data_IF_578471936321
#
_entry.id   IF_578471936321
#
_cell.length_a   1.000
_cell.length_b   1.000
_cell.length_c   1.000
_cell.angle_alpha   90.00
_cell.angle_beta   90.00
_cell.angle_gamma   90.00
#
_symmetry.space_group_name_H-M   'P 1'
#
loop_
_entity.id
_entity.type
_entity.pdbx_description
1 polymer ?
#
# COMPACT_ATOMS: atom_id res chain seq x y z
N UNK A 1 2.84 -1.22 -46.07
CA UNK A 1 3.22 -0.49 -44.63
C UNK A 1 3.14 0.76 -45.17
N UNK A 2 3.11 1.73 -45.62
CA UNK A 2 3.20 3.38 -45.41
C UNK A 2 1.84 3.39 -45.54
N UNK A 3 0.84 2.89 -46.27
CA UNK A 3 -0.70 3.43 -46.16
C UNK A 3 -1.17 3.30 -45.39
N UNK A 4 -1.37 2.04 -44.58
CA UNK A 4 -1.53 1.54 -43.27
C UNK A 4 -1.21 2.42 -42.65
N UNK A 5 -0.17 3.33 -42.20
CA UNK A 5 0.24 3.80 -41.03
C UNK A 5 -0.42 5.63 -41.41
N UNK A 6 -0.37 5.68 -43.14
CA UNK A 6 -0.82 7.30 -43.30
C UNK A 6 -1.98 7.08 -42.70
N UNK A 7 -3.05 6.36 -43.55
CA UNK A 7 -4.29 5.89 -43.14
C UNK A 7 -4.91 6.18 -41.14
N UNK A 8 -3.69 5.89 -40.68
CA UNK A 8 -4.01 5.72 -38.96
C UNK A 8 -3.64 7.25 -38.47
N UNK A 9 -2.83 7.96 -39.01
CA UNK A 9 -2.22 9.46 -38.95
C UNK A 9 -3.32 10.19 -39.40
N UNK A 10 -3.89 9.72 -40.67
CA UNK A 10 -5.00 11.16 -40.83
C UNK A 10 -6.18 10.77 -39.62
N UNK A 11 -6.70 9.32 -39.07
CA UNK A 11 -7.51 9.48 -38.40
C UNK A 11 -7.14 10.03 -37.16
N UNK A 12 -6.17 9.82 -36.77
CA UNK A 12 -6.03 10.37 -35.90
C UNK A 12 -5.74 12.38 -35.79
N UNK A 13 -5.49 12.59 -36.82
CA UNK A 13 -5.49 14.01 -37.09
C UNK A 13 -6.96 14.76 -37.07
N UNK A 14 -7.79 13.86 -37.50
CA UNK A 14 -9.33 13.81 -37.61
C UNK A 14 -10.33 14.15 -36.38
N UNK A 15 -9.56 13.40 -35.52
CA UNK A 15 -10.42 13.21 -34.05
C UNK A 15 -9.48 13.67 -33.33
N UNK A 16 -8.27 14.54 -33.77
CA UNK A 16 -7.53 15.51 -32.53
C UNK A 16 -8.76 16.87 -33.03
N UNK A 17 -8.96 17.16 -34.18
CA UNK A 17 -9.95 18.00 -34.96
C UNK A 17 -11.21 17.91 -34.07
N UNK A 18 -11.77 16.87 -34.24
CA UNK A 18 -13.68 16.66 -33.40
C UNK A 18 -13.16 16.87 -32.08
N UNK A 19 -12.53 16.39 -31.35
CA UNK A 19 -12.04 16.16 -30.02
C UNK A 19 -11.82 18.20 -30.21
N UNK A 20 -11.76 18.99 -30.79
CA UNK A 20 -11.36 20.22 -30.80
C UNK A 20 -12.90 20.93 -31.04
N UNK A 21 -13.23 20.59 -31.37
CA UNK A 21 -15.00 21.15 -32.20
C UNK A 21 -15.87 20.86 -30.51
N UNK A 22 -15.32 20.28 -29.42
CA UNK A 22 -16.34 20.20 -28.18
C UNK A 22 -15.07 20.34 -26.95
N UNK A 23 -14.69 21.17 -27.49
CA UNK A 23 -13.31 21.09 -26.05
C UNK A 23 -14.30 21.06 -24.45
N UNK A 24 -15.35 21.95 -23.99
CA UNK A 24 -15.72 21.81 -22.79
C UNK A 24 -16.17 20.23 -22.63
N UNK A 25 -16.74 19.64 -23.18
CA UNK A 25 -17.65 18.58 -22.81
C UNK A 25 -16.44 18.03 -22.54
N UNK A 26 -15.50 17.21 -23.44
CA UNK A 26 -14.51 16.88 -23.88
C UNK A 26 -12.78 16.98 -22.76
N UNK A 27 -12.83 17.97 -22.27
CA UNK A 27 -12.49 18.57 -21.10
C UNK A 27 -13.30 17.87 -19.72
N UNK A 28 -14.04 18.26 -19.70
CA UNK A 28 -14.47 17.53 -18.49
C UNK A 28 -15.08 16.51 -18.56
N UNK A 29 -14.88 15.49 -19.21
CA UNK A 29 -14.72 13.99 -19.65
C UNK A 29 -13.00 13.69 -19.08
N UNK A 30 -12.50 14.60 -19.63
CA UNK A 30 -11.19 13.67 -19.33
C UNK A 30 -10.70 14.64 -18.30
N UNK A 31 -11.02 15.66 -17.58
CA UNK A 31 -10.79 15.59 -15.89
C UNK A 31 -11.54 14.84 -15.06
N UNK A 32 -12.52 14.46 -15.20
CA UNK A 32 -13.10 13.24 -14.26
C UNK A 32 -12.80 11.62 -14.84
N UNK A 33 -12.16 11.75 -15.69
CA UNK A 33 -11.05 10.35 -15.89
C UNK A 33 -10.21 10.86 -15.48
N UNK A 34 -9.37 11.35 -15.61
CA UNK A 34 -8.05 11.96 -15.01
C UNK A 34 -7.87 11.58 -13.44
N UNK A 35 -8.75 12.03 -12.52
CA UNK A 35 -9.35 11.97 -11.12
C UNK A 35 -9.68 10.76 -10.94
N UNK A 36 -10.50 9.74 -11.75
CA UNK A 36 -10.61 8.49 -11.99
C UNK A 36 -9.25 7.86 -11.31
N UNK A 37 -8.39 7.92 -12.42
CA UNK A 37 -7.20 7.42 -12.88
C UNK A 37 -6.41 7.43 -11.53
N UNK A 38 -6.00 8.89 -11.51
CA UNK A 38 -5.59 9.25 -10.09
C UNK A 38 -5.66 8.50 -8.71
N UNK A 39 -7.11 8.52 -8.48
CA UNK A 39 -7.75 7.99 -7.37
C UNK A 39 -7.37 6.31 -7.24
N UNK A 40 -7.36 5.51 -8.15
CA UNK A 40 -7.24 4.13 -7.99
C UNK A 40 -5.55 3.90 -8.13
N UNK A 41 -5.11 4.63 -9.02
CA UNK A 41 -3.38 5.06 -8.83
C UNK A 41 -2.60 5.23 -7.41
N UNK A 42 -3.36 6.42 -7.63
CA UNK A 42 -2.81 6.76 -5.69
C UNK A 42 -2.97 5.47 -4.31
N UNK A 43 -3.99 4.51 -4.83
CA UNK A 43 -4.17 3.85 -3.91
C UNK A 43 -3.51 2.53 -3.88
N UNK A 44 -3.13 2.11 -5.16
CA UNK A 44 -2.05 0.65 -5.53
C UNK A 44 -1.12 1.72 -5.26
N UNK A 45 -0.45 2.11 -5.65
CA UNK A 45 1.19 2.88 -5.64
C UNK A 45 1.24 2.97 -4.38
N UNK A 46 0.25 3.66 -3.25
CA UNK A 46 0.62 3.65 -1.69
C UNK A 46 0.64 1.97 -1.19
N UNK A 47 0.01 1.39 -1.62
CA UNK A 47 -0.55 -0.05 -0.65
C UNK A 47 1.26 -0.64 -1.69
N UNK A 48 1.43 -0.51 -2.70
CA UNK A 48 2.52 -0.84 -3.01
C UNK A 48 4.25 -0.59 -2.36
N UNK A 49 3.89 0.27 -2.03
CA UNK A 49 5.00 1.35 -1.19
C UNK A 49 4.97 0.69 0.03
N UNK A 50 3.81 0.93 0.89
CA UNK A 50 3.98 0.49 2.19
C UNK A 50 4.89 -1.16 2.33
N UNK A 51 3.87 -2.14 1.36
CA UNK A 51 4.64 -3.69 1.34
C UNK A 51 5.89 -3.96 0.69
N UNK A 52 6.42 -3.03 -0.10
CA UNK A 52 7.81 -3.10 -0.26
C UNK A 52 8.55 -2.55 1.12
N UNK A 53 8.30 -1.32 1.63
CA UNK A 53 8.73 -1.27 2.78
C UNK A 53 9.12 -2.08 3.68
N UNK A 54 7.99 -2.63 4.01
CA UNK A 54 7.61 -3.85 5.27
C UNK A 54 8.78 -4.70 5.05
N UNK A 55 8.61 -4.82 3.04
CA UNK A 55 9.37 -5.97 3.05
C UNK A 55 10.57 -5.86 3.11
N UNK A 56 11.06 -4.73 2.96
CA UNK A 56 12.87 -3.90 3.24
C UNK A 56 13.11 -4.30 4.44
N UNK A 57 12.23 -3.48 5.34
CA UNK A 57 12.25 -3.90 6.95
C UNK A 57 12.35 -5.11 8.06
N UNK A 58 11.65 -5.72 7.07
CA UNK A 58 11.74 -7.56 7.24
C UNK A 58 12.91 -8.46 6.97
N UNK A 59 13.45 -7.30 6.30
CA UNK A 59 14.82 -8.60 5.91
C UNK A 59 15.59 -8.79 6.76
N UNK A 60 15.80 -7.83 7.92
CA UNK A 60 16.46 -7.87 8.71
C UNK A 60 16.28 -8.38 9.97
N UNK A 61 14.97 -9.00 10.19
CA UNK A 61 13.92 -9.61 11.18
C UNK A 61 14.61 -11.09 11.15
N UNK A 62 14.02 -11.71 12.34
CA UNK A 62 14.84 -12.76 12.64
C UNK A 62 14.13 -14.01 11.93
N UNK A 63 14.46 -15.22 11.97
CA UNK A 63 14.24 -16.24 10.42
C UNK A 63 13.18 -16.56 11.10
N UNK A 64 12.77 -16.96 12.88
CA UNK A 64 12.10 -17.76 13.67
C UNK A 64 11.55 -16.96 14.62
N UNK A 65 10.34 -16.76 15.55
CA UNK A 65 9.89 -16.02 16.52
C UNK A 65 9.40 -17.69 16.98
N UNK A 66 10.17 -18.00 18.60
CA UNK A 66 9.67 -18.65 19.39
C UNK A 66 8.51 -18.22 20.56
N UNK A 67 7.09 -18.22 20.32
CA UNK A 67 6.57 -18.19 21.85
C UNK A 67 5.96 -18.89 22.68
N UNK A 68 6.01 -18.76 23.78
CA UNK A 68 5.24 -19.54 24.71
C UNK A 68 3.56 -19.27 24.93
N UNK A 69 3.20 -20.67 24.49
CA UNK A 69 1.32 -20.27 24.43
C UNK A 69 1.03 -21.22 26.24
N UNK A 70 0.21 -20.83 26.97
CA UNK A 70 -0.54 -21.32 28.21
C UNK A 70 -1.64 -21.17 27.47
N UNK A 71 -2.64 -21.80 27.84
CA UNK A 71 -4.35 -21.93 27.14
C UNK A 71 -4.44 -21.40 25.74
N UNK A 72 -3.29 -21.33 25.19
CA UNK A 72 -3.59 -20.76 23.69
C UNK A 72 -3.37 -19.16 24.07
N UNK A 73 -2.90 -18.50 24.65
CA UNK A 73 -2.43 -17.07 25.28
C UNK A 73 -1.19 -16.99 25.36
N UNK A 74 -0.53 -16.08 24.65
CA UNK A 74 0.98 -15.80 24.69
C UNK A 74 1.43 -16.00 26.82
N UNK A 75 2.31 -16.18 26.71
CA UNK A 75 2.72 -16.40 28.02
C UNK A 75 4.75 -15.97 28.04
N UNK A 76 5.26 -15.49 28.95
CA UNK A 76 7.01 -15.39 29.03
C UNK A 76 7.46 -16.67 29.32
N UNK A 77 8.26 -16.60 28.13
CA UNK A 77 9.86 -18.01 27.78
C UNK A 77 10.75 -18.02 28.83
N UNK A 78 10.78 -19.17 29.48
CA UNK A 78 11.23 -19.50 30.16
C UNK A 78 12.83 -19.46 29.91
N UNK A 79 14.11 -18.84 30.55
CA UNK A 79 15.22 -19.03 29.54
C UNK A 79 15.73 -20.41 29.37
N UNK A 80 15.35 -21.04 30.23
CA UNK A 80 15.72 -22.56 30.00
C UNK A 80 15.04 -23.25 29.20
N UNK A 81 14.05 -22.56 27.84
CA UNK A 81 14.00 -23.12 26.77
C UNK A 81 15.29 -22.69 25.67
N UNK A 82 15.89 -21.60 26.05
CA UNK A 82 16.95 -21.64 25.18
C UNK A 82 18.02 -22.63 24.61
N UNK A 83 18.26 -23.57 25.32
CA UNK A 83 19.04 -24.58 25.35
C UNK A 83 18.63 -25.63 24.31
N UNK A 84 17.76 -25.70 24.36
CA UNK A 84 16.48 -27.08 23.90
C UNK A 84 16.75 -26.40 22.25
N UNK A 85 16.27 -25.15 21.95
CA UNK A 85 16.06 -24.67 20.80
C UNK A 85 17.63 -24.14 20.44
N UNK A 86 18.49 -24.40 21.27
CA UNK A 86 19.88 -24.12 20.20
C UNK A 86 20.53 -25.46 19.77
N UNK A 87 19.95 -26.33 20.51
CA UNK A 87 20.09 -28.29 20.09
C UNK A 87 19.49 -28.39 18.81
N UNK A 88 18.24 -28.14 18.45
CA UNK A 88 17.74 -27.80 17.15
C UNK A 88 18.67 -28.08 15.71
N UNK A 89 19.00 -29.68 15.34
CA UNK A 89 19.67 -29.09 14.28
C UNK A 89 19.29 -28.42 13.00
N UNK A 90 19.85 -27.29 12.25
CA UNK A 90 19.47 -26.10 11.98
C UNK A 90 19.62 -24.87 12.23
N UNK A 91 19.32 -24.48 13.12
CA UNK A 91 19.53 -23.50 13.86
C UNK A 91 21.23 -23.02 14.42
N UNK A 92 21.21 -21.26 13.80
CA UNK A 92 22.20 -20.61 14.44
C UNK A 92 22.54 -20.32 15.42
N UNK A 93 21.93 -19.15 15.59
CA UNK A 93 21.46 -18.72 16.91
C UNK A 93 20.31 -18.88 17.21
N UNK A 94 20.63 -18.65 18.86
CA UNK A 94 18.88 -18.28 19.55
C UNK A 94 19.49 -17.20 20.87
N UNK A 95 18.87 -16.46 20.86
CA UNK A 95 18.18 -15.13 21.59
C UNK A 95 17.25 -15.14 22.12
N UNK A 96 17.20 -14.71 23.55
CA UNK A 96 16.03 -14.49 24.04
C UNK A 96 15.48 -12.53 23.70
N UNK A 97 14.38 -12.52 23.97
CA UNK A 97 14.42 -11.18 23.60
C UNK A 97 12.98 -10.54 25.28
N UNK A 98 13.23 -9.18 25.14
CA UNK A 98 12.16 -8.33 26.31
C UNK A 98 12.09 -7.39 25.60
N UNK A 99 10.62 -7.75 25.14
CA UNK A 99 9.66 -6.76 24.74
C UNK A 99 8.22 -6.34 24.92
N UNK A 100 7.46 -5.56 24.84
CA UNK A 100 6.17 -5.38 25.61
C UNK A 100 5.47 -3.76 25.00
N UNK A 101 4.45 -3.86 25.50
CA UNK A 101 3.66 -2.53 25.49
C UNK A 101 3.65 -2.08 26.79
N UNK A 102 3.85 -1.00 25.95
CA UNK A 102 3.55 0.26 27.27
C UNK A 102 2.30 1.53 26.58
N UNK A 103 1.11 1.16 28.00
CA UNK A 103 -0.21 2.08 27.40
C UNK A 103 0.06 3.56 27.77
N UNK A 104 0.37 4.49 27.15
CA UNK A 104 0.20 5.92 27.42
C UNK A 104 -0.97 6.72 27.40
N UNK A 105 -1.27 6.90 29.16
CA UNK A 105 -3.04 7.93 29.00
C UNK A 105 -2.80 9.42 28.41
N UNK A 106 -1.71 9.97 28.24
CA UNK A 106 -1.67 11.24 27.83
C UNK A 106 -1.66 11.18 26.46
N UNK A 107 -1.02 10.53 25.40
CA UNK A 107 -1.77 10.56 23.91
C UNK A 107 -2.50 9.30 23.14
N UNK A 108 -2.79 8.53 24.36
CA UNK A 108 -3.66 7.63 24.35
C UNK A 108 -3.20 6.80 23.49
N UNK A 109 -1.91 6.03 23.28
CA UNK A 109 -1.36 5.50 22.54
C UNK A 109 -0.61 4.17 23.14
N UNK A 110 -0.41 3.04 22.63
CA UNK A 110 1.11 1.99 23.12
C UNK A 110 1.75 2.69 22.49
N UNK A 111 2.78 2.31 23.47
CA UNK A 111 4.96 2.37 22.64
C UNK A 111 5.14 0.65 22.95
N UNK A 112 5.61 0.64 21.75
CA UNK A 112 6.40 -0.60 21.68
C UNK A 112 7.62 -0.45 22.40
N UNK A 113 8.03 -0.96 23.87
CA UNK A 113 9.10 -1.22 24.51
C UNK A 113 10.35 -2.16 24.48
N UNK A 114 11.47 -1.86 23.80
CA UNK A 114 12.16 -3.64 23.37
C UNK A 114 14.17 -3.12 23.42
N UNK A 115 14.24 -4.12 24.24
CA UNK A 115 15.46 -4.41 24.71
C UNK A 115 16.59 -4.40 23.61
N UNK A 116 17.57 -3.73 23.27
CA UNK A 116 18.59 -3.58 22.53
C UNK A 116 19.63 -3.70 22.79
N UNK A 117 20.38 -4.93 23.10
CA UNK A 117 21.61 -4.69 23.93
C UNK A 117 22.81 -4.40 22.64
N UNK A 118 22.69 -4.81 21.59
CA UNK A 118 23.47 -4.45 21.15
C UNK A 118 23.69 -2.80 20.59
N UNK A 119 23.30 -1.68 21.54
CA UNK A 119 22.69 -0.44 21.21
C UNK A 119 24.01 0.03 22.60
N UNK A 120 23.95 -1.08 23.55
CA UNK A 120 25.13 -0.99 25.07
C UNK A 120 24.39 0.44 25.46
N UNK A 121 23.01 0.54 25.50
CA UNK A 121 22.64 1.19 26.61
C UNK A 121 23.05 1.34 28.25
N UNK A 122 22.81 2.27 28.94
CA UNK A 122 22.54 2.32 30.12
C UNK A 122 21.79 2.07 30.58
N UNK A 123 21.11 1.45 31.98
CA UNK A 123 19.81 1.48 32.49
C UNK A 123 19.09 2.54 32.69
N UNK A 124 19.68 3.68 32.45
CA UNK A 124 18.98 4.86 32.41
C UNK A 124 18.42 5.33 30.94
N UNK A 125 18.63 4.85 29.82
CA UNK A 125 19.63 5.40 28.76
C UNK A 125 18.00 5.12 27.93
N UNK A 126 17.42 5.73 26.92
CA UNK A 126 16.77 5.73 26.20
C UNK A 126 16.64 6.20 24.88
N UNK A 127 16.48 5.38 23.91
CA UNK A 127 16.60 5.52 22.64
C UNK A 127 14.59 5.55 22.00
N UNK A 128 14.20 6.75 21.35
CA UNK A 128 12.88 6.87 21.22
C UNK A 128 12.58 6.93 19.34
N UNK A 129 11.61 7.01 19.17
CA UNK A 129 10.70 6.95 17.70
C UNK A 129 10.66 8.22 17.31
N UNK A 130 11.03 8.64 16.26
CA UNK A 130 11.13 10.21 15.83
C UNK A 130 9.69 10.53 15.82
N UNK A 131 8.59 9.88 15.94
CA UNK A 131 7.34 10.61 16.18
C UNK A 131 6.79 10.49 17.60
N UNK A 132 7.44 9.70 18.12
CA UNK A 132 7.16 9.88 19.40
C UNK A 132 7.88 11.09 20.33
N UNK A 133 9.14 11.22 19.75
CA UNK A 133 9.71 12.69 20.06
C UNK A 133 9.15 13.39 19.77
N UNK A 134 8.43 13.77 18.61
CA UNK A 134 7.76 15.16 18.09
C UNK A 134 6.38 14.95 18.95
N UNK A 135 5.89 13.95 19.21
CA UNK A 135 4.32 13.93 19.71
C UNK A 135 4.82 14.23 21.32
N UNK A 136 5.67 13.85 21.91
CA UNK A 136 6.03 14.20 23.24
C UNK A 136 6.88 15.40 23.34
N UNK A 137 7.27 16.13 22.40
CA UNK A 137 8.12 17.47 22.32
C UNK A 137 9.70 16.72 23.12
N UNK A 138 9.77 15.87 22.85
CA UNK A 138 10.92 15.35 23.69
C UNK A 138 12.52 15.42 22.79
N UNK A 139 13.28 16.32 23.15
CA UNK A 139 15.02 15.91 22.46
C UNK A 139 15.73 15.18 23.34
N UNK A 140 16.71 14.97 22.31
CA UNK A 140 18.20 14.61 23.08
C UNK A 140 18.50 15.37 23.91
N UNK A 141 18.89 14.57 25.48
CA UNK A 141 19.13 15.11 26.77
C UNK A 141 17.80 15.46 27.62
N UNK A 142 16.78 15.39 26.99
CA UNK A 142 15.59 15.36 27.50
C UNK A 142 15.70 13.92 28.40
N UNK A 143 14.47 14.02 29.75
CA UNK A 143 13.97 12.95 30.20
C UNK A 143 13.11 12.48 30.35
N UNK A 144 12.39 11.15 30.15
CA UNK A 144 11.24 11.13 29.60
C UNK A 144 10.78 9.61 31.06
N UNK A 145 9.80 10.63 31.54
CA UNK A 145 9.52 9.51 33.12
C UNK A 145 8.26 8.35 32.74
N UNK A 146 8.40 7.59 33.15
CA UNK A 146 7.43 6.29 32.50
C UNK A 146 7.05 5.81 33.99
N UNK A 147 6.05 5.74 34.49
CA UNK A 147 5.32 4.66 36.07
C UNK A 147 5.85 3.28 35.59
N UNK A 148 6.47 2.93 36.54
CA UNK A 148 7.15 1.34 36.58
C UNK A 148 6.14 0.52 37.22
N UNK A 149 6.03 -0.50 36.46
CA UNK A 149 5.03 -1.65 37.48
C UNK A 149 4.54 -1.79 39.10
N UNK A 150 6.25 -0.74 39.81
CA UNK A 150 6.21 -1.08 41.49
C UNK A 150 5.51 0.44 41.69
N UNK A 151 5.16 1.40 40.71
CA UNK A 151 4.24 2.46 41.15
C UNK A 151 5.24 3.43 41.06
N UNK A 152 6.48 3.60 41.38
CA UNK A 152 7.44 4.66 41.31
C UNK A 152 8.00 4.76 39.56
N UNK A 153 7.89 6.41 39.18
CA UNK A 153 8.83 7.16 37.84
C UNK A 153 9.76 6.61 37.91
N UNK A 154 10.49 6.07 36.59
CA UNK A 154 11.48 5.32 36.33
C UNK A 154 11.73 6.28 35.12
N UNK A 155 13.16 7.83 35.49
CA UNK A 155 13.61 9.12 35.12
C UNK A 155 14.43 7.70 33.48
N UNK A 156 14.59 8.14 32.45
CA UNK A 156 14.51 7.59 31.30
C UNK A 156 15.68 8.68 30.27
N UNK A 157 16.32 9.41 30.26
CA UNK A 157 17.60 9.97 29.40
C UNK A 157 17.24 9.59 28.26
N UNK A 158 16.82 10.81 27.57
CA UNK A 158 17.03 10.52 25.65
C UNK A 158 18.22 10.55 25.62
N UNK A 159 19.01 9.42 25.06
CA UNK A 159 20.37 9.45 24.60
C UNK A 159 20.43 9.87 22.86
N UNK A 160 19.06 9.12 22.25
CA UNK A 160 19.20 9.06 20.77
C UNK A 160 17.61 9.48 20.18
N UNK A 161 17.25 9.64 19.02
CA UNK A 161 16.00 9.44 18.38
C UNK A 161 16.90 8.80 16.80
N UNK A 162 15.72 7.71 16.87
CA UNK A 162 15.88 6.62 15.82
C UNK A 162 15.42 7.71 14.60
N UNK A 163 16.15 6.79 13.66
CA UNK A 163 15.77 7.61 11.90
C UNK A 163 14.36 7.78 11.35
N UNK A 164 14.34 8.95 11.03
CA UNK A 164 13.27 9.19 10.40
C UNK A 164 12.73 8.28 8.99
N UNK A 165 13.92 8.00 8.55
CA UNK A 165 13.76 6.98 7.22
C UNK A 165 13.06 5.48 7.96
N UNK A 166 13.19 5.28 8.84
CA UNK A 166 12.51 3.70 9.58
C UNK A 166 11.23 4.07 10.35
N UNK A 167 10.82 5.28 10.51
CA UNK A 167 9.51 5.62 10.84
C UNK A 167 8.15 4.46 10.85
N UNK A 168 8.04 4.35 10.03
CA UNK A 168 7.10 3.12 9.33
C UNK A 168 7.28 2.15 10.68
N UNK A 169 7.91 1.88 10.76
CA UNK A 169 8.33 0.55 12.12
C UNK A 169 8.65 1.29 12.98
N UNK A 170 9.35 2.26 13.53
CA UNK A 170 9.88 2.71 14.70
C UNK A 170 8.94 3.93 15.13
N UNK A 171 8.04 3.76 14.57
CA UNK A 171 7.24 5.44 15.25
C UNK A 171 6.82 5.18 16.71
N UNK A 172 6.46 4.09 17.35
CA UNK A 172 6.34 3.75 18.70
C UNK A 172 7.37 3.63 19.36
N UNK A 173 8.34 2.87 19.01
CA UNK A 173 9.57 1.98 19.75
C UNK A 173 10.07 2.95 20.98
N UNK A 174 10.03 2.32 21.84
CA UNK A 174 11.12 2.88 22.89
C UNK A 174 11.94 1.55 22.86
N UNK A 175 13.58 2.26 23.07
CA UNK A 175 14.52 1.19 23.16
C UNK A 175 15.33 1.25 24.49
N UNK A 176 15.86 0.64 25.42
CA UNK A 176 16.12 0.16 26.68
C UNK A 176 17.48 -0.64 27.25
N UNK A 177 17.90 -0.24 27.35
CA UNK A 177 18.68 -1.93 28.67
C UNK A 177 18.20 -2.70 28.92
N UNK A 178 18.29 -3.90 29.33
CA UNK A 178 17.89 -4.81 29.99
C UNK A 178 17.04 -4.40 31.46
N UNK A 179 18.74 -3.69 31.97
CA UNK A 179 18.18 -2.96 33.65
C UNK A 179 16.81 -2.52 33.25
N UNK A 180 16.70 -1.51 32.67
CA UNK A 180 16.35 -0.30 32.59
C UNK A 180 14.39 -1.25 32.23
N UNK A 181 14.14 -2.14 31.25
CA UNK A 181 13.41 -2.56 31.30
C UNK A 181 13.02 -3.65 32.48
N UNK A 182 13.55 -4.24 33.30
CA UNK A 182 13.30 -5.36 33.88
C UNK A 182 12.96 -3.97 34.99
N UNK A 183 13.44 -3.05 35.31
CA UNK A 183 13.01 -1.78 36.13
C UNK A 183 11.56 -1.15 35.80
N UNK A 184 11.06 -1.20 34.45
CA UNK A 184 10.34 -0.52 33.97
C UNK A 184 8.66 -1.77 34.26
N UNK A 185 9.29 -3.33 34.51
CA UNK A 185 7.78 -3.97 33.83
C UNK A 185 8.03 -4.69 35.18
N UNK A 186 9.16 -5.69 35.54
CA UNK A 186 9.39 -6.31 36.95
C UNK A 186 9.38 -7.55 36.45
N UNK A 187 9.04 -8.03 35.33
CA UNK A 187 9.05 -9.57 35.11
C UNK A 187 9.86 -10.71 35.73
N UNK A 188 9.22 -11.99 36.11
CA UNK A 188 9.73 -12.74 36.75
C UNK A 188 11.51 -12.89 36.35
N UNK A 189 12.64 -13.33 37.07
CA UNK A 189 13.96 -13.39 36.78
C UNK A 189 13.62 -14.90 35.60
N UNK A 190 14.61 -14.84 35.01
CA UNK A 190 15.15 -15.60 34.18
C UNK A 190 13.92 -16.10 33.58
N UNK A 191 13.30 -14.96 32.58
CA UNK A 191 12.27 -15.00 31.84
C UNK A 191 12.22 -14.54 30.54
N UNK A 192 12.02 -14.29 29.42
CA UNK A 192 11.82 -13.79 28.01
C UNK A 192 10.58 -13.31 27.47
N UNK A 193 10.29 -12.10 26.93
CA UNK A 193 8.91 -12.37 25.90
C UNK A 193 8.85 -13.87 25.13
N UNK A 194 9.82 -13.63 24.38
CA UNK A 194 10.16 -14.48 23.34
C UNK A 194 11.47 -14.92 22.93
N UNK A 195 12.01 -16.25 22.22
CA UNK A 195 12.75 -16.37 21.14
C UNK A 195 12.61 -16.31 20.13
N UNK A 196 14.41 -15.46 19.27
CA UNK A 196 14.22 -15.64 18.32
C UNK A 196 15.55 -16.26 17.89
N UNK A 197 15.72 -16.92 16.49
CA UNK A 197 16.53 -17.71 16.19
C UNK A 197 16.61 -17.70 14.50
N UNK A 198 18.08 -17.68 14.17
CA UNK A 198 18.48 -17.68 12.93
C UNK A 198 18.71 -18.87 12.54
N UNK A 199 18.52 -19.24 11.08
CA UNK A 199 18.35 -20.29 10.39
C UNK A 199 19.69 -20.70 9.63
N UNK A 200 20.27 -21.28 9.73
CA UNK A 200 21.34 -21.73 9.18
C UNK A 200 21.49 -21.96 7.10
N UNK A 201 20.20 -22.04 6.81
CA UNK A 201 19.74 -22.07 5.54
C UNK A 201 18.09 -21.87 5.33
N UNK A 202 17.88 -20.59 5.32
CA UNK A 202 16.39 -20.04 5.26
C UNK A 202 15.13 -21.03 4.62
N UNK A 203 15.70 -21.72 3.96
CA UNK A 203 14.85 -22.50 3.21
C UNK A 203 14.16 -23.76 3.97
N UNK A 204 15.10 -24.29 4.70
CA UNK A 204 14.51 -24.68 5.84
C UNK A 204 13.94 -24.41 7.17
N UNK A 205 13.57 -23.35 7.19
CA UNK A 205 13.03 -22.61 8.53
C UNK A 205 12.16 -22.96 8.93
N UNK A 206 11.04 -23.70 7.96
CA UNK A 206 9.22 -24.20 7.81
C UNK A 206 9.95 -26.05 8.75
N UNK A 207 10.77 -26.53 7.97
CA UNK A 207 11.35 -27.87 8.97
C UNK A 207 12.06 -27.59 10.18
N UNK A 208 12.62 -26.38 10.38
CA UNK A 208 13.10 -26.19 11.85
C UNK A 208 11.46 -25.69 12.93
N UNK A 209 11.06 -24.79 12.31
CA UNK A 209 9.59 -24.33 13.05
C UNK A 209 8.79 -26.44 13.30
N UNK A 210 8.61 -26.82 12.82
CA UNK A 210 8.15 -27.92 13.01
C UNK A 210 9.28 -28.66 13.85
N UNK A 211 9.88 -28.78 13.73
CA UNK A 211 10.82 -29.23 14.98
C UNK A 211 10.93 -28.78 16.23
N UNK A 212 10.81 -27.22 16.24
CA UNK A 212 10.40 -27.01 17.38
C UNK A 212 9.11 -26.94 18.13
N UNK A 213 7.98 -27.19 17.37
CA UNK A 213 6.67 -27.23 17.54
C UNK A 213 6.73 -28.95 18.40
N UNK A 214 7.52 -29.66 17.63
CA UNK A 214 7.70 -31.15 18.38
C UNK A 214 8.51 -31.57 19.44
N UNK A 215 9.68 -30.83 19.82
CA UNK A 215 10.54 -30.57 21.05
C UNK A 215 10.01 -29.40 22.20
N UNK A 216 9.47 -28.96 21.84
CA UNK A 216 8.33 -27.98 22.47
C UNK A 216 6.49 -27.78 22.89
N UNK A 217 6.02 -28.83 22.75
CA UNK A 217 4.47 -28.65 22.39
C UNK A 217 3.90 -27.39 23.06
N UNK A 218 4.17 -26.83 23.42
CA UNK A 218 3.77 -25.72 24.17
C UNK A 218 4.06 -24.22 23.81
N UNK A 219 4.92 -24.28 22.33
CA UNK A 219 5.76 -23.81 21.44
C UNK A 219 4.99 -23.52 20.98
N UNK A 220 4.65 -22.03 19.86
CA UNK A 220 4.53 -21.03 19.04
C UNK A 220 5.33 -20.46 17.85
N UNK A 221 6.41 -21.44 16.84
CA UNK A 221 7.49 -20.98 15.91
C UNK A 221 6.31 -19.61 14.92
N UNK A 222 6.65 -18.94 14.76
CA UNK A 222 6.44 -17.84 13.80
C UNK A 222 7.40 -17.64 12.92
N UNK A 223 7.10 -17.41 11.52
CA UNK A 223 7.84 -17.58 10.44
C UNK A 223 7.87 -15.95 9.96
N UNK A 224 9.48 -15.36 9.65
CA UNK A 224 9.35 -14.09 9.05
C UNK A 224 8.73 -13.94 7.57
N UNK A 225 8.67 -15.71 7.06
CA UNK A 225 7.37 -15.64 6.20
C UNK A 225 6.26 -15.31 6.05
N UNK A 226 5.66 -15.56 7.48
CA UNK A 226 4.41 -15.80 7.84
C UNK A 226 3.93 -14.31 8.17
N UNK A 227 4.90 -13.46 8.74
CA UNK A 227 4.95 -11.86 8.80
C UNK A 227 4.58 -11.54 8.00
N UNK A 228 5.70 -11.59 7.11
CA UNK A 228 5.50 -11.10 5.37
C UNK A 228 3.92 -11.28 4.84
N UNK A 229 3.84 -12.86 5.05
CA UNK A 229 1.99 -12.90 4.18
C UNK A 229 0.50 -12.21 5.32
N UNK A 230 1.30 -11.72 6.66
CA UNK A 230 0.07 -11.48 7.40
C UNK A 230 0.15 -9.80 6.63
N UNK A 231 1.27 -9.29 6.78
CA UNK A 231 1.29 -7.62 5.89
C UNK A 231 0.67 -7.68 4.81
N UNK A 232 1.23 -8.73 3.60
CA UNK A 232 0.79 -8.57 2.64
C UNK A 232 -1.32 -8.75 2.60
N UNK A 233 -1.33 -9.46 3.59
CA UNK A 233 -3.02 -9.92 3.93
C UNK A 233 -3.88 -8.58 4.60
N UNK A 234 -3.00 -7.89 5.33
CA UNK A 234 -3.44 -6.54 5.77
C UNK A 234 -3.95 -5.36 5.03
N UNK A 235 -2.98 -5.29 4.04
CA UNK A 235 -2.39 -4.20 2.84
C UNK A 235 -3.74 -4.43 2.16
N UNK A 236 -3.35 -5.66 1.44
CA UNK A 236 -4.53 -6.21 0.65
C UNK A 236 -6.05 -6.18 0.77
N UNK A 237 -6.22 -6.51 2.14
CA UNK A 237 -7.51 -5.96 2.53
C UNK A 237 -8.01 -4.68 2.52
N UNK A 238 -7.20 -4.09 2.82
CA UNK A 238 -7.42 -2.36 3.32
C UNK A 238 -7.78 -1.86 2.08
N UNK A 239 -6.62 -2.28 0.66
CA UNK A 239 -6.38 -1.57 -0.33
C UNK A 239 -7.71 -2.39 -1.00
N UNK A 240 -8.55 -3.47 -1.12
CA UNK A 240 -9.49 -4.37 -1.58
C UNK A 240 -10.99 -3.32 -1.27
N UNK A 241 -10.90 -3.20 0.21
CA UNK A 241 -12.41 -2.00 0.51
C UNK A 241 -12.00 -1.15 -0.16
N UNK A 242 -11.05 -0.24 -0.43
CA UNK A 242 -10.99 1.23 -0.85
C UNK A 242 -11.10 0.79 -2.00
N UNK A 243 -11.09 -0.24 -3.29
CA UNK A 243 -10.92 -0.52 -4.44
C UNK A 243 -12.97 -0.66 -4.68
N UNK A 244 -13.15 -1.66 -3.90
CA UNK A 244 -14.66 -1.74 -4.10
C UNK A 244 -15.52 -0.26 -4.29
N UNK A 245 -15.01 0.37 -3.21
CA UNK A 245 -15.77 2.11 -3.34
C UNK A 245 -15.20 2.34 -4.07
N UNK A 246 -13.96 2.66 -4.72
CA UNK A 246 -13.49 2.79 -6.16
C UNK A 246 -14.45 2.66 -7.38
N UNK A 247 -14.42 1.27 -7.37
CA UNK A 247 -15.58 0.80 -8.64
C UNK A 247 -17.00 0.93 -8.37
N UNK A 248 -17.77 1.37 -7.88
CA UNK A 248 -18.95 2.02 -7.65
C UNK A 248 -18.73 3.90 -8.47
N UNK A 249 -17.81 4.45 -8.35
CA UNK A 249 -17.38 5.78 -8.90
C UNK A 249 -16.98 5.49 -10.19
N UNK A 250 -16.31 4.00 -10.76
CA UNK A 250 -16.13 3.60 -11.91
C UNK A 250 -17.25 3.23 -12.69
N UNK A 251 -18.36 2.78 -11.66
CA UNK A 251 -19.40 2.06 -12.60
C UNK A 251 -20.33 3.37 -12.54
N UNK A 252 -20.19 4.34 -12.09
CA UNK A 252 -21.46 5.77 -12.25
C UNK A 252 -20.54 6.14 -13.38
N UNK A 253 -19.10 6.63 -13.57
CA UNK A 253 -18.47 7.01 -14.55
C UNK A 253 -18.44 6.63 -15.94
N UNK A 254 -18.67 5.10 -16.33
CA UNK A 254 -18.94 3.89 -17.13
C UNK A 254 -20.01 4.21 -17.59
N UNK A 255 -21.46 3.97 -16.66
CA UNK A 255 -22.58 4.61 -16.72
C UNK A 255 -22.76 6.12 -17.63
N UNK A 256 -22.01 7.25 -17.23
CA UNK A 256 -22.33 8.21 -17.89
C UNK A 256 -21.34 8.46 -19.26
N UNK A 257 -20.31 7.58 -19.51
CA UNK A 257 -19.79 7.66 -20.71
C UNK A 257 -20.46 7.14 -21.51
N UNK A 258 -21.61 6.02 -21.23
CA UNK A 258 -22.33 5.06 -21.78
C UNK A 258 -23.34 6.00 -22.27
N UNK A 259 -24.24 6.84 -21.63
CA UNK A 259 -25.59 7.73 -21.48
C UNK A 259 -24.59 9.07 -22.68
N UNK A 260 -23.60 8.90 -22.59
CA UNK A 260 -23.03 10.20 -23.27
C UNK A 260 -22.71 9.66 -25.10
N UNK A 261 -22.04 8.93 -24.75
CA UNK A 261 -21.93 8.34 -26.18
C UNK A 261 -23.48 7.24 -26.94
N UNK A 262 -24.39 7.56 -26.20
CA UNK A 262 -25.83 6.44 -26.38
C UNK A 262 -26.63 8.21 -26.68
N UNK A 263 -26.74 8.84 -26.23
CA UNK A 263 -27.21 10.09 -26.43
C UNK A 263 -26.37 10.92 -27.09
N UNK A 264 -26.30 10.54 -29.09
CA UNK A 264 -25.37 11.05 -29.93
C UNK A 264 -26.43 12.70 -30.01
N UNK A 265 -25.45 13.32 -30.14
CA UNK A 265 -26.09 14.81 -30.77
C UNK A 265 -26.68 14.86 -32.08
N UNK A 266 -27.88 15.48 -32.53
CA UNK A 266 -28.15 15.16 -33.95
C UNK A 266 -26.96 16.04 -34.39
N UNK A 267 -26.18 16.66 -34.38
CA UNK A 267 -24.55 17.27 -35.06
C UNK A 267 -24.00 16.00 -35.42
N UNK A 268 -23.59 14.73 -34.40
CA UNK A 268 -23.34 13.88 -34.53
C UNK A 268 -23.47 12.76 -35.33
N UNK A 269 -24.82 12.41 -35.38
CA UNK A 269 -25.69 11.78 -36.16
C UNK A 269 -25.54 12.19 -37.45
N UNK A 270 -25.84 13.60 -37.59
CA UNK A 270 -25.28 14.12 -39.42
C UNK A 270 -24.37 14.00 -39.56
N UNK A 271 -23.12 14.08 -38.77
CA UNK A 271 -21.73 13.84 -39.14
C UNK A 271 -21.63 12.78 -39.67
N UNK A 272 -22.02 11.48 -39.22
CA UNK A 272 -21.94 9.99 -39.23
C UNK A 272 -22.76 9.86 -40.79
N UNK A 273 -23.56 10.39 -40.84
CA UNK A 273 -24.54 10.31 -42.31
C UNK A 273 -23.82 11.04 -43.47
N UNK A 274 -22.97 12.07 -43.29
CA UNK A 274 -22.64 13.26 -44.41
C UNK A 274 -20.90 11.77 -44.66
N UNK A 275 -20.31 11.38 -43.53
CA UNK A 275 -19.38 10.30 -43.52
C UNK A 275 -19.65 8.94 -44.47
N UNK A 276 -20.99 8.81 -44.25
CA UNK A 276 -21.49 7.38 -45.27
C UNK A 276 -21.58 7.43 -46.14
N UNK A 277 -22.15 8.85 -46.44
CA UNK A 277 -22.33 9.68 -47.57
C UNK A 277 -21.18 9.25 -48.25
N UNK A 278 -20.19 9.84 -48.06
CA UNK A 278 -18.60 10.41 -48.73
C UNK A 278 -18.10 8.87 -49.26
N UNK A 279 -18.49 7.35 -48.90
CA UNK A 279 -18.55 6.16 -48.90
C UNK A 279 -17.57 5.92 -47.42
N UNK A 280 -17.71 5.70 -46.19
CA UNK A 280 -16.69 5.78 -44.80
C UNK A 280 -17.78 4.64 -44.75
N UNK A 281 -17.34 3.44 -44.67
CA UNK A 281 -17.95 1.70 -44.12
C UNK A 281 -17.92 2.01 -42.43
N UNK A 282 -19.18 1.26 -41.63
CA UNK A 282 -19.33 1.33 -40.36
C UNK A 282 -17.81 0.94 -39.42
N UNK A 283 -16.77 0.27 -40.05
CA UNK A 283 -15.74 0.19 -39.59
C UNK A 283 -14.66 0.66 -39.94
N UNK A 284 -14.73 1.95 -40.77
CA UNK A 284 -13.81 3.45 -40.42
C UNK A 284 -14.32 3.96 -39.47
N UNK A 285 -15.91 4.13 -39.17
CA UNK A 285 -16.39 5.32 -38.36
C UNK A 285 -15.88 4.65 -36.82
N UNK A 286 -16.09 3.42 -36.88
CA UNK A 286 -15.60 2.59 -35.53
C UNK A 286 -14.36 2.73 -34.91
N UNK A 287 -13.59 2.38 -36.44
CA UNK A 287 -12.03 2.63 -36.16
C UNK A 287 -11.43 4.27 -35.58
N UNK A 288 -12.05 5.47 -36.14
CA UNK A 288 -11.60 6.78 -36.18
C UNK A 288 -12.33 7.03 -34.42
N UNK A 289 -13.91 6.06 -33.72
CA UNK A 289 -14.46 6.38 -32.15
C UNK A 289 -13.54 5.49 -31.70
N UNK A 290 -12.64 4.39 -32.27
CA UNK A 290 -11.82 3.54 -31.37
C UNK A 290 -10.49 4.40 -30.92
N UNK A 291 -9.76 5.53 -32.01
CA UNK A 291 -8.93 6.37 -31.77
C UNK A 291 -9.09 7.80 -30.72
N UNK A 292 -10.63 8.13 -31.22
CA UNK A 292 -11.19 9.48 -30.30
C UNK A 292 -11.14 8.53 -28.49
N UNK A 293 -11.66 7.55 -28.26
CA UNK A 293 -11.66 6.91 -27.27
C UNK A 293 -10.24 6.54 -26.45
N UNK A 294 -9.24 6.38 -27.26
CA UNK A 294 -8.09 5.22 -26.94
C UNK A 294 -7.42 6.86 -26.66
N UNK A 295 -7.34 7.90 -27.35
CA UNK A 295 -6.42 8.91 -27.23
C UNK A 295 -6.92 9.40 -25.79
N UNK A 296 -8.20 10.08 -25.94
CA UNK A 296 -8.90 10.44 -24.35
C UNK A 296 -8.37 9.99 -23.46
N UNK A 297 -8.94 8.35 -23.35
CA UNK A 297 -8.47 7.47 -22.28
C UNK A 297 -6.95 7.44 -21.71
N UNK A 298 -5.88 7.47 -22.92
CA UNK A 298 -4.62 7.09 -22.31
C UNK A 298 -4.57 8.58 -22.35
N UNK A 299 -4.93 9.18 -22.23
CA UNK A 299 -4.29 10.81 -22.24
C UNK A 299 -4.51 10.77 -20.50
N UNK A 300 -6.10 10.59 -19.97
CA UNK A 300 -6.32 10.38 -18.94
C UNK A 300 -5.84 9.79 -17.62
N UNK A 301 -5.75 8.68 -18.31
CA UNK A 301 -4.66 7.79 -17.47
C UNK A 301 -2.98 8.20 -17.22
N UNK A 302 -2.01 8.27 -18.09
CA UNK A 302 -0.74 9.51 -17.99
C UNK A 302 -1.47 9.98 -17.21
N UNK A 303 -2.10 10.84 -17.10
CA UNK A 303 -1.56 12.25 -16.67
C UNK A 303 -2.35 12.31 -15.02
N UNK A 304 -3.86 11.10 -14.77
CA UNK A 304 -4.08 10.72 -13.69
C UNK A 304 -2.74 10.01 -13.13
N UNK A 305 -2.06 8.81 -13.36
CA UNK A 305 -0.63 8.11 -13.32
C UNK A 305 0.34 9.05 -12.30
N UNK A 306 0.78 10.07 -13.52
CA UNK A 306 1.74 10.70 -12.87
C UNK A 306 1.42 11.73 -11.61
N UNK A 307 0.23 12.51 -12.12
CA UNK A 307 -0.17 12.95 -10.60
C UNK A 307 -0.67 12.29 -9.49
N UNK A 308 -0.42 10.99 -9.48
CA UNK A 308 -0.93 9.90 -8.17
C UNK A 308 0.40 10.01 -8.13
N UNK A 309 2.05 9.48 -9.12
CA UNK A 309 2.95 8.99 -8.50
C UNK A 309 3.73 10.13 -8.14
N UNK A 310 3.63 11.30 -8.56
CA UNK A 310 3.60 12.49 -7.86
C UNK A 310 3.35 12.81 -6.22
N UNK A 311 2.12 13.06 -5.94
CA UNK A 311 1.29 13.14 -4.91
C UNK A 311 2.21 11.66 -4.10
N UNK A 312 2.16 10.35 -4.06
CA UNK A 312 2.61 9.73 -3.20
C UNK A 312 3.67 9.53 -3.05
N UNK A 313 4.98 9.82 -4.04
CA UNK A 313 6.45 9.66 -3.39
C UNK A 313 6.85 10.55 -3.17
N UNK A 314 6.21 11.83 -3.68
CA UNK A 314 6.72 13.46 -3.52
C UNK A 314 5.72 14.07 -2.57
N UNK A 315 4.81 14.23 -2.55
CA UNK A 315 3.64 15.12 -2.52
C UNK A 315 3.26 14.42 -1.01
N UNK A 316 4.25 12.93 0.11
CA UNK A 316 4.18 12.45 1.17
C UNK A 316 2.63 11.64 1.27
N UNK A 317 1.97 11.60 0.31
CA UNK A 317 0.90 10.87 0.39
C UNK A 317 -0.07 11.32 1.04
N UNK A 318 -0.60 12.57 1.52
CA UNK A 318 -1.28 13.09 2.54
C UNK A 318 -3.15 12.98 2.28
N UNK A 319 -3.09 12.80 0.57
CA UNK A 319 -4.66 12.07 0.14
C UNK A 319 -5.27 11.41 1.12
N UNK A 320 -4.17 9.93 0.93
CA UNK A 320 -4.94 8.74 1.31
C UNK A 320 -3.69 7.63 2.21
N UNK A 321 -2.49 8.08 2.89
CA UNK A 321 -2.29 8.27 4.23
C UNK A 321 -3.18 7.93 4.96
N UNK A 322 -4.21 8.56 5.48
CA UNK A 322 -5.18 8.36 6.70
C UNK A 322 -5.68 6.74 6.76
N UNK A 323 -6.41 6.50 5.12
CA UNK A 323 -7.25 5.35 5.00
C UNK A 323 -6.27 4.46 4.53
N UNK A 324 -5.58 4.32 4.56
CA UNK A 324 -4.42 3.31 4.27
C UNK A 324 -3.61 2.67 5.26
N UNK A 325 -2.92 3.61 6.11
CA UNK A 325 -2.40 3.37 7.96
C UNK A 325 -2.98 2.86 8.69
N UNK A 326 -4.30 3.19 8.66
CA UNK A 326 -4.97 2.65 9.50
C UNK A 326 -5.17 3.88 10.66
N UNK A 327 -6.01 3.69 11.39
CA UNK A 327 -6.33 4.03 13.17
C UNK A 327 -4.98 4.12 14.20
N UNK A 328 -3.77 4.17 13.81
CA UNK A 328 -2.67 4.24 15.19
C UNK A 328 -2.96 5.91 15.27
N UNK A 329 -2.86 5.93 16.87
CA UNK A 329 -2.34 7.42 17.21
C UNK A 329 -0.93 7.99 16.88
N UNK A 330 -0.06 7.31 16.67
CA UNK A 330 1.26 7.23 16.24
C UNK A 330 1.34 7.68 14.89
N UNK A 331 1.13 8.40 14.13
CA UNK A 331 1.29 8.47 12.06
C UNK A 331 3.09 8.80 11.96
N UNK A 332 3.07 7.76 11.38
CA UNK A 332 4.86 8.08 10.97
C UNK A 332 5.11 8.73 9.48
N UNK A 333 5.35 9.97 9.55
CA UNK A 333 6.38 10.49 8.51
C UNK A 333 6.98 9.67 8.14
N UNK A 334 7.12 8.73 6.72
CA UNK A 334 8.06 7.94 6.08
C UNK A 334 8.04 8.93 4.62
N UNK A 335 9.31 8.63 3.46
CA UNK A 335 8.77 9.02 1.93
C UNK A 335 9.30 7.55 1.60
N UNK A 336 8.05 7.01 1.11
CA UNK A 336 8.20 5.94 -0.06
C UNK A 336 9.42 5.82 -0.87
N UNK A 337 9.94 4.62 -0.97
CA UNK A 337 11.22 4.20 -2.08
C UNK A 337 10.00 4.46 -3.49
N UNK A 338 10.64 5.23 -4.39
CA UNK A 338 9.81 5.12 -5.48
C UNK A 338 9.75 4.28 -6.46
N UNK A 339 8.68 3.61 -7.03
CA UNK A 339 8.62 1.96 -7.27
C UNK A 339 7.43 2.03 -8.35
N UNK A 340 7.87 1.50 -9.99
CA UNK A 340 6.76 1.32 -10.85
C UNK A 340 7.07 0.19 -11.09
N UNK A 341 5.58 -0.67 -11.25
CA UNK A 341 5.60 -2.00 -11.54
C UNK A 341 4.72 -2.04 -12.93
N UNK A 342 5.30 -3.10 -13.57
CA UNK A 342 4.67 -3.28 -15.03
C UNK A 342 3.29 -3.92 -14.94
N UNK A 343 3.38 -4.93 -14.43
CA UNK A 343 1.80 -5.46 -14.17
C UNK A 343 1.00 -5.10 -13.48
N UNK A 344 0.94 -3.68 -12.54
CA UNK A 344 0.00 -3.16 -11.71
C UNK A 344 -0.46 -2.13 -12.80
N UNK A 345 0.60 -0.98 -13.70
CA UNK A 345 0.04 -0.36 -14.65
C UNK A 345 -0.71 -0.96 -15.57
N UNK A 346 -0.29 -2.26 -16.01
CA UNK A 346 -1.81 -2.75 -17.23
C UNK A 346 -2.81 -3.39 -16.71
N UNK A 347 -3.20 -3.61 -15.29
CA UNK A 347 -3.92 -4.05 -14.49
C UNK A 347 -4.73 -2.68 -14.18
N UNK A 348 -4.25 -1.64 -13.88
CA UNK A 348 -4.88 -0.43 -14.00
C UNK A 348 -5.52 0.15 -15.65
N UNK A 349 -4.75 -0.12 -16.48
CA UNK A 349 -5.08 0.33 -17.69
C UNK A 349 -6.28 -0.64 -17.90
N UNK A 350 -6.54 -1.87 -17.82
CA UNK A 350 -7.14 -3.02 -17.99
C UNK A 350 -8.49 -2.30 -17.24
N UNK A 351 -8.33 -2.30 -16.39
CA UNK A 351 -9.42 -1.82 -15.68
C UNK A 351 -10.32 0.01 -15.70
N UNK A 352 -9.21 0.64 -15.99
CA UNK A 352 -9.79 1.79 -16.03
C UNK A 352 -10.41 2.27 -17.81
N UNK A 353 -9.55 1.67 -18.29
CA UNK A 353 -9.51 2.13 -19.93
C UNK A 353 -10.41 0.83 -21.08
N UNK A 354 -10.56 -0.27 -20.16
CA UNK A 354 -11.40 -0.88 -21.57
C UNK A 354 -12.63 -1.27 -21.19
N UNK A 355 -13.34 -0.60 -20.06
CA UNK A 355 -14.48 -0.27 -19.81
C UNK A 355 -15.29 0.61 -20.54
N UNK A 356 -14.30 1.84 -20.37
CA UNK A 356 -14.51 3.01 -21.07
C UNK A 356 -14.70 3.00 -22.23
N UNK A 357 -13.49 2.12 -23.25
CA UNK A 357 -13.39 1.41 -24.45
C UNK A 357 -15.19 1.02 -24.92
N UNK A 358 -15.92 0.02 -24.34
CA UNK A 358 -16.29 -0.87 -23.98
C UNK A 358 -17.77 0.33 -24.19
N UNK A 359 -17.69 1.33 -23.19
CA UNK A 359 -19.06 1.98 -22.74
C UNK A 359 -18.89 3.00 -24.08
N UNK A 360 -18.21 3.57 -24.40
CA UNK A 360 -18.50 4.27 -26.08
C UNK A 360 -18.43 3.47 -27.13
N UNK A 361 -17.81 2.74 -27.46
CA UNK A 361 -17.95 2.08 -29.05
C UNK A 361 -19.44 1.34 -28.92
N UNK A 362 -19.83 0.23 -28.07
CA UNK A 362 -21.15 -0.33 -28.34
C UNK A 362 -22.27 0.76 -28.67
N UNK A 363 -22.51 1.56 -27.80
CA UNK A 363 -23.54 2.89 -28.47
C UNK A 363 -23.36 3.10 -29.91
N UNK A 364 -21.88 3.56 -30.10
CA UNK A 364 -21.75 4.12 -31.90
C UNK A 364 -21.60 3.33 -32.68
N UNK A 365 -21.23 1.93 -32.70
CA UNK A 365 -21.46 0.80 -33.54
C UNK A 365 -22.96 0.46 -33.74
N UNK A 366 -24.05 0.88 -32.41
CA UNK A 366 -25.57 0.47 -32.89
C UNK A 366 -25.78 1.55 -33.85
N UNK A 367 -25.54 2.89 -33.42
CA UNK A 367 -25.98 3.70 -34.59
C UNK A 367 -25.22 3.94 -35.99
N UNK A 368 -23.60 3.89 -36.20
CA UNK A 368 -23.14 3.57 -37.60
C UNK A 368 -23.63 2.15 -38.48
N UNK A 369 -24.41 1.27 -37.63
CA UNK A 369 -25.25 -0.15 -38.26
C UNK A 369 -26.67 0.53 -38.32
N UNK A 370 -27.02 1.73 -38.23
CA UNK A 370 -28.55 2.25 -38.89
C UNK A 370 -28.09 2.82 -40.29
N UNK A 371 -29.58 3.33 -40.49
CA UNK A 371 -29.55 3.23 -42.40
C UNK A 371 -29.16 4.73 -42.19
N UNK A 372 -28.43 5.39 -43.55
CA UNK A 372 -27.93 6.90 -43.57
C UNK A 372 -29.07 7.48 -43.39
N UNK A 373 -30.03 6.93 -44.12
CA UNK A 373 -31.89 8.18 -44.47
C UNK A 373 -32.59 8.25 -43.69
N UNK A 374 -32.23 7.05 -42.26
CA UNK A 374 -33.15 6.97 -41.38
C UNK A 374 -32.51 8.20 -40.39
N UNK A 375 -31.23 8.06 -39.88
CA UNK A 375 -30.77 8.97 -39.25
C UNK A 375 -30.53 10.33 -39.51
N UNK A 376 -30.69 10.44 -41.36
CA UNK A 376 -30.45 12.39 -41.20
C UNK A 376 -32.14 12.51 -41.30
N UNK A 377 -32.99 11.81 -40.84
CA UNK A 377 -34.12 12.56 -40.88
C UNK A 377 -35.31 12.27 -39.60
N UNK A 378 -34.17 11.96 -38.40
CA UNK A 378 -34.45 12.15 -37.12
C UNK A 378 -35.06 10.71 -36.57
#
# INVERSE_FOLDING_TARGET
>A
MSTFLERQKYLIDYTLSALRRRKARNLGLLLVYTLLVFLFSSVLLLSQGLRREAAALLQDAPDVIVQRLIAGRHDLLPAAWLEPLRRIRGVGAVHGRLWGYYYDPVVKANYTVMVAPERGLATHDILIGATLARIRQLGIGDYFSLPAATGQALPLKVVGILDSASELLSADLLLLSEAGYRSLFNPPPNTFTDAVLTVRNPREARTVAEKIALALPGSRPILRAEMLRTYDAVFNWREGMVFVTLSAVLLAFVILAWDQAAGLSAEEQREIGILKAIGWETGDILRMKLWEGALLSLTAFLTGYVLAYWQVFYGGARLFAPVLKGWAVLYPDFRLTPAVDVQQVLALLAVTVLPYIVATLIPIWRAATTDPDAVMRG
#
